data_IF_208931119100
#
_entry.id   IF_208931119100
#
_cell.length_a   1.000
_cell.length_b   1.000
_cell.length_c   1.000
_cell.angle_alpha   90.00
_cell.angle_beta   90.00
_cell.angle_gamma   90.00
#
_symmetry.space_group_name_H-M   'P 1'
#
loop_
_entity.id
_entity.type
_entity.pdbx_description
1 polymer ?
#
# COMPACT_ATOMS: atom_id res chain seq x y z
N UNK A 1 66.63 -7.79 -6.78
CA UNK A 1 65.77 -7.58 -8.29
C UNK A 1 64.18 -7.68 -7.98
N UNK A 2 63.93 -8.50 -7.00
CA UNK A 2 62.64 -8.63 -6.40
C UNK A 2 61.96 -8.08 -5.57
N UNK A 3 61.83 -6.60 -5.39
CA UNK A 3 61.09 -5.70 -4.20
C UNK A 3 60.08 -5.08 -5.38
N UNK A 4 60.39 -4.46 -6.87
CA UNK A 4 59.79 -3.72 -7.51
C UNK A 4 58.67 -4.21 -8.79
N UNK A 5 58.66 -5.72 -7.94
CA UNK A 5 57.37 -6.28 -9.06
C UNK A 5 56.22 -6.51 -7.91
N UNK A 6 56.52 -7.07 -6.75
CA UNK A 6 55.57 -7.30 -5.55
C UNK A 6 54.58 -5.72 -5.22
N UNK A 7 55.71 -4.66 -5.55
CA UNK A 7 55.09 -3.17 -5.15
C UNK A 7 53.61 -2.73 -6.30
N UNK A 8 54.43 -3.01 -7.69
CA UNK A 8 53.31 -2.56 -8.73
C UNK A 8 51.98 -3.63 -8.70
N UNK A 9 52.16 -4.73 -8.48
CA UNK A 9 51.00 -5.83 -8.43
C UNK A 9 50.53 -5.75 -7.21
N UNK A 10 50.61 -4.81 -6.18
CA UNK A 10 50.09 -4.43 -4.99
C UNK A 10 49.72 -3.20 -5.25
N UNK A 11 49.70 -2.22 -6.02
CA UNK A 11 48.89 -1.16 -6.42
C UNK A 11 48.36 -1.02 -7.52
N UNK A 12 48.34 -1.97 -8.86
CA UNK A 12 46.56 -2.33 -9.67
C UNK A 12 46.18 -3.36 -8.87
N UNK A 13 46.19 -3.64 -7.87
CA UNK A 13 45.27 -4.64 -7.43
C UNK A 13 44.47 -3.51 -6.33
N UNK A 14 44.83 -2.91 -5.70
CA UNK A 14 44.12 -1.50 -4.76
C UNK A 14 43.72 -0.75 -5.75
N UNK A 15 44.21 -0.35 -6.83
CA UNK A 15 42.64 0.28 -8.21
C UNK A 15 41.82 -0.62 -8.38
N UNK A 16 41.88 -1.99 -9.07
CA UNK A 16 40.95 -2.96 -9.11
C UNK A 16 39.61 -2.87 -8.27
N UNK A 17 39.93 -2.97 -7.03
CA UNK A 17 39.08 -3.09 -5.76
C UNK A 17 38.19 -1.80 -5.49
N UNK A 18 38.99 -0.90 -5.46
CA UNK A 18 38.55 0.40 -5.57
C UNK A 18 37.31 1.12 -6.69
N UNK A 19 37.69 0.73 -7.98
CA UNK A 19 37.52 0.58 -9.15
C UNK A 19 36.14 0.12 -9.00
N UNK A 20 35.75 -1.50 -8.66
CA UNK A 20 34.64 -2.22 -8.39
C UNK A 20 33.52 -1.38 -7.47
N UNK A 21 33.96 -1.39 -6.68
CA UNK A 21 33.20 -0.58 -5.60
C UNK A 21 32.20 0.63 -6.53
N UNK A 22 33.23 1.08 -7.06
CA UNK A 22 32.76 2.33 -7.31
C UNK A 22 31.86 2.76 -8.84
N UNK A 23 31.97 1.47 -9.33
CA UNK A 23 31.60 1.36 -10.59
C UNK A 23 29.98 0.16 -9.93
N UNK A 24 30.00 -0.21 -9.13
CA UNK A 24 29.06 -1.13 -8.25
C UNK A 24 28.33 0.12 -7.59
N UNK A 25 28.62 1.11 -6.89
CA UNK A 25 27.88 2.24 -6.92
C UNK A 25 27.17 3.25 -8.03
N UNK A 26 28.13 3.22 -8.80
CA UNK A 26 27.48 3.62 -10.02
C UNK A 26 26.34 3.12 -10.76
N UNK A 27 26.35 1.95 -10.93
CA UNK A 27 25.50 0.57 -11.07
C UNK A 27 23.64 0.91 -9.86
N UNK A 28 24.18 1.06 -9.01
CA UNK A 28 23.28 0.81 -7.99
C UNK A 28 22.31 2.17 -8.20
N UNK A 29 23.11 3.35 -8.39
CA UNK A 29 22.35 5.17 -8.37
C UNK A 29 21.94 4.91 -9.98
N UNK A 30 22.07 4.48 -11.28
CA UNK A 30 21.85 4.50 -12.56
C UNK A 30 20.33 3.23 -12.33
N UNK A 31 20.49 2.33 -11.55
CA UNK A 31 19.21 1.29 -11.22
C UNK A 31 18.35 2.32 -10.87
N UNK A 32 18.82 2.71 -9.58
CA UNK A 32 17.66 3.70 -8.69
C UNK A 32 17.31 4.41 -9.27
N UNK A 33 17.72 5.44 -10.42
CA UNK A 33 17.48 6.86 -10.93
C UNK A 33 16.21 6.10 -12.79
N UNK A 34 16.57 5.06 -12.75
CA UNK A 34 15.57 4.50 -14.05
C UNK A 34 14.41 3.68 -13.35
N UNK A 35 14.43 3.10 -11.92
CA UNK A 35 13.08 2.80 -11.08
C UNK A 35 12.32 4.12 -11.06
N UNK A 36 13.46 4.95 -10.47
CA UNK A 36 12.10 6.07 -9.98
C UNK A 36 11.54 7.29 -11.51
N UNK A 37 12.38 7.30 -12.36
CA UNK A 37 12.00 7.59 -13.72
C UNK A 37 10.90 6.77 -14.42
N UNK A 38 10.54 5.35 -14.16
CA UNK A 38 9.98 4.55 -14.60
C UNK A 38 8.78 4.88 -14.12
N UNK A 39 8.72 4.82 -12.54
CA UNK A 39 7.47 4.95 -11.40
C UNK A 39 7.25 6.11 -11.80
N UNK A 40 7.90 7.00 -11.36
CA UNK A 40 6.97 8.51 -11.89
C UNK A 40 6.61 8.47 -13.16
N UNK A 41 6.61 7.92 -14.46
CA UNK A 41 5.81 7.77 -15.57
C UNK A 41 4.69 7.12 -15.25
N UNK A 42 4.18 5.77 -14.36
CA UNK A 42 3.77 5.25 -13.89
C UNK A 42 2.34 6.06 -13.71
N UNK A 43 3.17 6.58 -12.49
CA UNK A 43 2.45 7.61 -11.51
C UNK A 43 1.44 8.76 -12.30
N UNK A 44 2.43 10.00 -13.61
CA UNK A 44 2.04 10.94 -13.97
C UNK A 44 1.06 10.18 -15.23
N UNK A 45 1.19 8.71 -15.64
CA UNK A 45 0.37 8.33 -16.82
C UNK A 45 -1.15 7.95 -15.79
N UNK A 46 -1.30 7.67 -14.70
CA UNK A 46 -2.20 6.88 -14.25
C UNK A 46 -3.23 7.92 -13.53
N UNK A 47 -2.38 9.27 -13.06
CA UNK A 47 -2.68 10.44 -12.55
C UNK A 47 -3.31 11.66 -13.74
N UNK A 48 -3.66 10.72 -15.21
CA UNK A 48 -4.48 11.72 -15.98
C UNK A 48 -5.70 11.75 -15.85
N UNK A 49 -6.24 12.97 -15.70
CA UNK A 49 -8.02 13.18 -15.69
C UNK A 49 -8.40 12.13 -16.70
N UNK A 50 -9.85 11.80 -16.29
CA UNK A 50 -10.47 11.00 -17.44
C UNK A 50 -10.87 12.24 -18.75
N UNK A 51 -11.10 11.62 -19.77
CA UNK A 51 -11.32 12.23 -21.25
C UNK A 51 -12.23 13.32 -21.01
N UNK A 52 -12.75 14.80 -21.22
CA UNK A 52 -14.01 15.27 -21.22
C UNK A 52 -14.93 14.73 -21.89
N UNK A 53 -15.02 14.24 -23.20
CA UNK A 53 -15.85 13.93 -23.96
C UNK A 53 -16.78 12.37 -23.36
N UNK A 54 -15.70 11.33 -22.95
CA UNK A 54 -16.15 10.39 -22.29
C UNK A 54 -16.98 10.71 -20.95
N UNK A 55 -16.63 11.37 -20.22
CA UNK A 55 -16.98 12.11 -18.68
C UNK A 55 -18.39 12.68 -19.22
N UNK A 56 -18.53 13.47 -20.14
CA UNK A 56 -19.81 13.86 -20.32
C UNK A 56 -21.06 13.54 -21.17
N UNK A 57 -20.24 12.04 -21.87
CA UNK A 57 -21.80 11.16 -21.75
C UNK A 57 -21.84 9.75 -20.63
N UNK A 58 -21.00 10.11 -20.21
CA UNK A 58 -20.78 9.29 -18.71
C UNK A 58 -21.10 9.60 -17.44
N UNK A 59 -22.51 10.21 -17.30
CA UNK A 59 -23.37 10.91 -16.03
C UNK A 59 -22.63 10.06 -14.59
N UNK A 60 -22.02 10.49 -13.70
CA UNK A 60 -21.90 10.40 -12.57
C UNK A 60 -23.62 10.07 -11.76
N UNK A 61 -23.62 9.02 -11.17
CA UNK A 61 -24.86 9.01 -10.13
C UNK A 61 -24.87 9.18 -8.85
N UNK A 62 -24.22 10.54 -8.60
CA UNK A 62 -24.47 11.24 -7.41
C UNK A 62 -25.44 11.69 -6.52
N UNK A 63 -25.33 12.65 -5.94
CA UNK A 63 -26.84 13.41 -5.48
C UNK A 63 -27.44 12.30 -4.49
N UNK A 64 -28.78 12.79 -3.87
CA UNK A 64 -29.86 11.67 -3.33
C UNK A 64 -29.76 10.20 -3.73
N UNK A 65 -29.47 9.61 -2.51
CA UNK A 65 -29.57 7.74 -2.21
C UNK A 65 -30.44 7.73 -1.15
N UNK A 66 -31.65 7.03 -1.79
CA UNK A 66 -32.60 6.07 -1.04
C UNK A 66 -31.23 5.31 -0.12
N UNK A 67 -31.26 5.37 1.21
CA UNK A 67 -30.56 4.67 2.43
C UNK A 67 -31.74 3.56 3.45
N UNK A 68 -30.84 2.67 3.67
CA UNK A 68 -30.95 1.84 4.94
C UNK A 68 -30.33 1.08 5.55
N UNK A 69 -29.77 1.02 6.77
CA UNK A 69 -28.89 0.12 8.11
C UNK A 69 -29.65 -1.38 7.90
N UNK A 70 -28.74 -2.35 7.87
CA UNK A 70 -29.17 -3.55 7.95
C UNK A 70 -29.10 -4.03 6.53
N UNK A 71 -29.75 -5.53 6.51
CA UNK A 71 -29.80 -6.54 5.63
C UNK A 71 -31.22 -7.37 5.10
N UNK A 72 -32.10 -6.52 4.00
CA UNK A 72 -32.91 -7.55 3.55
C UNK A 72 -32.92 -7.74 2.38
N UNK A 73 -32.27 -9.20 1.61
CA UNK A 73 -32.41 -9.12 0.36
C UNK A 73 -33.81 -8.76 -0.58
N UNK A 74 -34.41 -8.68 -0.34
CA UNK A 74 -35.93 -8.00 -0.67
C UNK A 74 -35.75 -6.53 -1.05
N UNK A 75 -35.06 -5.85 -0.59
CA UNK A 75 -34.92 -4.61 -0.55
C UNK A 75 -34.04 -4.18 -2.24
N UNK A 76 -33.28 -5.63 -3.15
CA UNK A 76 -33.47 -5.22 -4.36
C UNK A 76 -34.19 -5.10 -5.13
N UNK A 77 -35.24 -5.50 -4.89
CA UNK A 77 -36.66 -5.84 -5.76
C UNK A 77 -36.84 -3.89 -6.71
N UNK A 78 -37.66 -3.90 -7.45
CA UNK A 78 -37.84 -2.79 -8.21
C UNK A 78 -39.27 -2.08 -7.32
N UNK A 79 -40.18 -3.06 -7.11
CA UNK A 79 -41.81 -2.46 -6.74
C UNK A 79 -41.58 -2.17 -4.75
N UNK A 80 -40.00 -1.90 -4.29
CA UNK A 80 -40.18 -2.10 -2.88
C UNK A 80 -40.18 -0.25 -2.77
N UNK A 81 -41.20 0.31 -1.63
CA UNK A 81 -41.47 1.47 -1.31
C UNK A 81 -40.60 1.66 -0.07
N UNK A 82 -39.32 2.48 -0.70
CA UNK A 82 -37.94 2.68 -0.33
C UNK A 82 -38.81 4.60 0.23
N UNK A 83 -39.61 5.05 0.61
CA UNK A 83 -40.12 6.54 0.20
C UNK A 83 -39.57 6.86 1.96
N UNK A 84 -40.15 6.15 2.97
CA UNK A 84 -39.71 5.90 4.22
C UNK A 84 -38.03 6.15 5.01
N UNK A 85 -36.79 5.74 3.73
CA UNK A 85 -35.62 5.29 3.82
C UNK A 85 -34.85 7.14 4.08
N UNK A 86 -34.17 6.55 4.42
CA UNK A 86 -33.25 8.14 4.82
C UNK A 86 -32.93 8.03 4.13
N UNK A 87 -32.00 9.41 3.11
CA UNK A 87 -31.38 9.98 2.33
C UNK A 87 -29.76 10.07 2.09
N UNK A 88 -29.42 8.89 1.41
CA UNK A 88 -28.10 9.59 1.64
C UNK A 88 -27.13 10.59 0.53
N UNK A 89 -26.43 11.62 0.46
CA UNK A 89 -25.88 12.53 -0.54
C UNK A 89 -24.56 12.03 -1.18
N UNK A 90 -24.42 11.66 -2.10
CA UNK A 90 -23.42 10.93 -2.67
C UNK A 90 -22.54 12.01 -3.92
N UNK A 91 -23.35 13.49 -3.26
CA UNK A 91 -22.90 14.51 -4.12
C UNK A 91 -20.90 15.04 -3.33
N UNK A 92 -20.20 14.31 -4.29
CA UNK A 92 -18.28 14.72 -4.11
C UNK A 92 -18.75 16.07 -4.90
N UNK A 93 -17.56 16.61 -3.76
CA UNK A 93 -17.13 18.31 -4.06
C UNK A 93 -16.07 17.84 -5.31
N UNK A 94 -16.10 18.92 -6.72
CA UNK A 94 -15.06 18.37 -7.87
C UNK A 94 -13.51 18.12 -7.14
N UNK A 95 -13.14 18.86 -6.09
CA UNK A 95 -11.85 18.94 -6.12
C UNK A 95 -11.69 17.66 -4.52
N UNK A 96 -12.98 16.71 -4.05
CA UNK A 96 -12.35 16.13 -3.84
C UNK A 96 -11.95 14.73 -4.31
N UNK A 97 -10.63 13.85 -3.76
CA UNK A 97 -10.17 12.85 -3.67
C UNK A 97 -10.24 11.91 -2.32
N UNK A 98 -9.82 10.30 -2.41
CA UNK A 98 -9.63 9.61 -1.52
C UNK A 98 -7.96 10.11 -0.82
N UNK A 99 -7.95 9.24 0.82
CA UNK A 99 -7.17 9.81 1.44
C UNK A 99 -5.84 8.47 0.75
N UNK A 100 -6.10 7.27 -0.33
CA UNK A 100 -4.91 6.73 -0.43
C UNK A 100 -4.91 6.60 -2.08
N UNK A 101 -5.33 6.18 -3.13
CA UNK A 101 -5.06 6.43 -4.27
C UNK A 101 -5.22 7.66 -5.08
N UNK A 102 -5.58 8.89 -4.77
CA UNK A 102 -6.41 9.99 -5.42
C UNK A 102 -7.27 9.47 -5.96
N UNK A 103 -8.28 8.82 -5.69
CA UNK A 103 -9.76 8.71 -6.99
C UNK A 103 -10.27 10.01 -6.66
N UNK A 104 -10.59 10.59 -7.66
CA UNK A 104 -11.79 11.56 -8.06
C UNK A 104 -13.40 11.27 -7.29
N UNK A 105 -13.90 12.19 -7.05
CA UNK A 105 -15.18 11.84 -6.59
C UNK A 105 -15.61 11.50 -5.16
N UNK A 106 -14.95 11.73 -3.93
CA UNK A 106 -14.90 11.30 -2.84
C UNK A 106 -15.64 11.67 -1.84
N UNK A 107 -16.70 11.19 -1.65
CA UNK A 107 -17.82 11.39 -0.34
C UNK A 107 -17.12 9.89 1.04
N UNK A 108 -17.45 10.84 1.86
CA UNK A 108 -17.45 10.56 3.22
C UNK A 108 -18.45 9.60 3.35
N UNK A 109 -18.11 8.13 4.39
CA UNK A 109 -19.02 7.08 4.43
C UNK A 109 -20.34 7.65 5.65
N UNK A 110 -21.25 6.38 5.23
CA UNK A 110 -22.12 6.76 6.51
C UNK A 110 -21.94 7.17 7.83
N UNK A 111 -20.85 6.47 8.74
CA UNK A 111 -20.01 7.13 9.83
C UNK A 111 -19.98 8.81 10.30
N UNK A 112 -20.04 9.08 9.00
CA UNK A 112 -19.80 10.79 8.81
C UNK A 112 -21.40 10.95 8.79
N UNK A 113 -22.07 10.71 8.25
CA UNK A 113 -23.93 10.71 8.02
C UNK A 113 -24.85 10.13 8.60
N UNK A 114 -24.54 10.45 10.37
CA UNK A 114 -25.32 10.10 11.52
C UNK A 114 -25.30 8.88 11.90
N UNK A 115 -24.53 7.82 11.62
CA UNK A 115 -24.23 6.28 11.88
C UNK A 115 -22.89 5.93 12.21
N UNK A 116 -22.31 6.74 13.84
CA UNK A 116 -20.79 6.63 13.56
C UNK A 116 -21.09 5.02 14.82
N UNK A 117 -20.11 4.67 14.49
CA UNK A 117 -19.69 3.21 14.74
C UNK A 117 -20.35 2.21 14.20
N UNK A 118 -21.41 2.28 13.19
CA UNK A 118 -21.99 1.16 12.42
C UNK A 118 -21.01 0.09 11.43
N UNK A 119 -21.64 -0.77 11.69
CA UNK A 119 -20.59 -1.55 10.84
C UNK A 119 -21.50 -3.20 10.40
N UNK A 120 -21.14 -3.92 9.53
CA UNK A 120 -22.46 -4.46 9.06
C UNK A 120 -23.03 -4.14 7.71
N UNK A 121 -24.19 -4.47 7.16
CA UNK A 121 -24.43 -4.24 6.35
C UNK A 121 -25.35 -2.67 5.81
N UNK A 122 -25.29 -2.58 5.14
CA UNK A 122 -26.52 -1.23 4.70
C UNK A 122 -26.81 -1.37 2.94
N UNK A 123 -27.94 -0.94 2.62
CA UNK A 123 -28.50 -1.14 1.13
C UNK A 123 -28.79 1.16 0.58
N UNK A 124 -28.25 0.89 -0.56
CA UNK A 124 -28.63 2.52 -1.29
C UNK A 124 -29.24 2.33 -2.90
N UNK A 125 -30.48 2.78 -2.77
CA UNK A 125 -31.15 2.52 -3.44
C UNK A 125 -31.53 3.81 -4.43
N UNK A 126 -31.53 3.90 -6.36
CA UNK A 126 -31.90 5.01 -6.74
C UNK A 126 -32.42 4.47 -8.10
N UNK A 127 -33.55 5.48 -8.16
CA UNK A 127 -34.08 5.42 -9.80
C UNK A 127 -33.56 6.19 -10.95
N UNK A 128 -32.92 5.23 -11.55
CA UNK A 128 -32.60 5.60 -12.89
C UNK A 128 -32.60 5.79 -14.18
N UNK A 129 -32.73 6.68 -14.95
CA UNK A 129 -33.45 6.92 -16.27
C UNK A 129 -31.86 6.38 -17.40
N UNK A 130 -32.24 5.01 -17.98
CA UNK A 130 -31.54 5.07 -19.12
C UNK A 130 -31.95 5.64 -20.58
N UNK A 131 -31.09 6.75 -21.02
CA UNK A 131 -31.15 7.45 -22.13
C UNK A 131 -31.86 6.30 -23.27
N UNK A 132 -32.77 6.63 -24.25
CA UNK A 132 -33.07 6.05 -25.29
C UNK A 132 -32.06 5.95 -26.32
N UNK A 133 -32.60 4.53 -27.52
CA UNK A 133 -31.67 4.63 -28.54
C UNK A 133 -30.70 3.33 -28.39
N UNK A 134 -30.07 3.12 -29.32
CA UNK A 134 -29.34 1.85 -29.89
C UNK A 134 -28.17 1.24 -29.53
N UNK A 135 -28.27 2.42 -28.18
CA UNK A 135 -26.56 2.13 -27.54
C UNK A 135 -26.88 1.08 -26.35
N UNK A 136 -25.84 0.13 -26.15
CA UNK A 136 -26.15 -0.75 -24.69
C UNK A 136 -25.37 -0.07 -24.28
N UNK A 137 -25.81 -0.17 -22.49
CA UNK A 137 -25.27 0.94 -21.33
C UNK A 137 -24.56 -0.29 -19.99
N UNK A 138 -23.85 0.27 -19.70
CA UNK A 138 -23.50 -0.41 -18.35
C UNK A 138 -23.36 0.80 -17.17
N UNK A 139 -23.17 -0.01 -15.83
CA UNK A 139 -22.81 0.78 -14.52
C UNK A 139 -21.38 0.51 -14.76
N UNK A 140 -20.13 1.60 -14.45
CA UNK A 140 -18.35 1.47 -14.12
C UNK A 140 -19.09 2.11 -12.66
N UNK A 141 -18.50 0.96 -11.39
CA UNK A 141 -18.47 1.06 -10.24
C UNK A 141 -19.35 0.58 -9.98
N UNK A 142 -19.76 1.21 -8.41
CA UNK A 142 -19.08 1.99 -7.62
C UNK A 142 -17.45 1.33 -7.63
N UNK A 143 -16.70 2.60 -7.61
CA UNK A 143 -15.48 2.58 -7.87
C UNK A 143 -14.64 2.20 -6.28
N UNK A 144 -15.36 2.59 -5.68
CA UNK A 144 -14.41 3.11 -4.00
C UNK A 144 -16.46 2.62 -3.01
N UNK A 145 -16.05 1.53 -2.83
CA UNK A 145 -16.57 1.26 -1.54
C UNK A 145 -16.07 0.61 -0.11
N UNK A 146 -16.44 0.83 1.41
CA UNK A 146 -15.93 -0.19 2.07
C UNK A 146 -16.29 -1.48 2.01
N UNK A 147 -15.02 -2.39 1.97
CA UNK A 147 -14.98 -3.72 2.25
C UNK A 147 -15.56 -4.05 0.80
N UNK A 148 -16.88 -4.45 0.99
CA UNK A 148 -17.33 -5.40 -0.39
C UNK A 148 -19.29 -4.81 -0.52
N UNK A 149 -19.38 -5.27 -1.91
CA UNK A 149 -20.71 -4.67 -2.54
C UNK A 149 -21.22 -5.76 -3.44
N UNK A 150 -22.77 -6.11 -3.05
CA UNK A 150 -23.08 -6.25 -4.43
C UNK A 150 -24.92 -5.23 -5.43
N UNK A 151 -24.46 -5.41 -6.75
CA UNK A 151 -25.12 -4.28 -7.38
C UNK A 151 -26.19 -5.18 -7.89
N UNK A 152 -27.64 -4.53 -8.47
CA UNK A 152 -28.59 -4.98 -8.82
C UNK A 152 -29.39 -4.07 -9.59
N UNK A 153 -30.05 -4.54 -10.92
CA UNK A 153 -30.94 -3.46 -11.43
C UNK A 153 -32.45 -4.48 -11.35
N UNK A 154 -33.35 -3.96 -11.06
CA UNK A 154 -34.57 -4.37 -11.12
C UNK A 154 -34.84 -5.50 -9.97
N UNK A 155 -33.74 -5.86 -9.05
CA UNK A 155 -33.91 -7.16 -8.12
C UNK A 155 -33.09 -8.12 -8.78
N UNK A 156 -32.15 -7.82 -9.83
CA UNK A 156 -31.42 -8.80 -10.42
C UNK A 156 -30.06 -8.27 -10.26
N UNK A 157 -29.56 -9.85 -9.86
CA UNK A 157 -28.33 -9.29 -9.08
C UNK A 157 -27.22 -8.82 -10.77
N UNK A 158 -26.02 -8.21 -10.70
CA UNK A 158 -25.34 -7.68 -11.74
C UNK A 158 -24.20 -8.56 -11.85
N UNK A 159 -23.71 -8.23 -10.35
CA UNK A 159 -22.25 -8.63 -9.43
C UNK A 159 -21.65 -7.60 -8.47
N UNK A 160 -20.65 -7.55 -8.06
CA UNK A 160 -20.08 -7.29 -7.08
C UNK A 160 -18.92 -7.02 -6.44
N UNK A 161 -18.36 -6.25 -5.46
CA UNK A 161 -16.82 -6.79 -5.16
C UNK A 161 -16.71 -7.33 -3.77
N UNK A 162 -15.94 -8.99 -4.22
CA UNK A 162 -15.51 -9.74 -2.67
C UNK A 162 -17.12 -10.46 -2.91
N UNK A 163 -17.67 -11.28 -2.07
CA UNK A 163 -19.00 -11.83 -1.56
C UNK A 163 -19.45 -11.99 -0.70
N UNK A 164 -20.69 -11.65 0.26
CA UNK A 164 -21.11 -11.20 0.79
C UNK A 164 -22.24 -11.50 1.23
N UNK A 165 -22.39 -12.87 1.13
CA UNK A 165 -23.10 -13.88 1.93
C UNK A 165 -23.13 -13.87 3.32
N UNK A 166 -23.83 -15.63 4.09
CA UNK A 166 -23.61 -15.50 5.57
C UNK A 166 -22.02 -15.49 5.63
N UNK A 167 -20.51 -16.31 4.91
CA UNK A 167 -19.41 -16.22 5.08
C UNK A 167 -18.58 -15.06 3.80
N UNK A 168 -18.89 -13.36 4.74
CA UNK A 168 -18.29 -12.37 3.82
C UNK A 168 -16.63 -12.56 3.38
N UNK A 169 -16.30 -12.37 1.98
CA UNK A 169 -15.15 -12.74 1.76
C UNK A 169 -14.85 -11.37 1.03
N UNK A 170 -14.34 -10.30 1.79
CA UNK A 170 -14.66 -8.64 1.11
C UNK A 170 -12.61 -8.96 1.02
N UNK A 171 -12.57 -7.91 -0.44
CA UNK A 171 -11.15 -7.80 -1.06
C UNK A 171 -10.82 -6.75 -1.55
N UNK A 172 -9.63 -6.15 -1.90
CA UNK A 172 -9.03 -4.64 -2.18
C UNK A 172 -10.56 -3.64 -3.18
N UNK A 173 -10.50 -2.73 -2.90
CA UNK A 173 -11.52 -1.60 -3.72
C UNK A 173 -10.59 -1.85 -5.22
N UNK A 174 -12.03 -2.30 -6.26
CA UNK A 174 -11.13 -1.84 -7.49
C UNK A 174 -12.19 -1.72 -9.02
N UNK A 175 -11.88 -1.22 -9.57
CA UNK A 175 -12.82 -0.80 -10.61
C UNK A 175 -13.69 -2.15 -10.96
N UNK A 176 -14.58 -1.88 -11.23
CA UNK A 176 -15.48 -2.97 -12.01
C UNK A 176 -16.93 -2.30 -12.68
N UNK A 177 -17.14 -3.05 -13.50
CA UNK A 177 -17.99 -2.87 -15.11
C UNK A 177 -19.39 -3.81 -14.65
N UNK A 178 -20.36 -3.76 -14.90
CA UNK A 178 -21.70 -3.92 -15.14
C UNK A 178 -22.65 -3.86 -16.12
N UNK A 179 -22.81 -4.57 -16.90
CA UNK A 179 -23.87 -4.48 -18.20
C UNK A 179 -25.12 -4.38 -17.37
N UNK A 180 -25.91 -3.67 -18.38
CA UNK A 180 -27.21 -3.30 -18.41
C UNK A 180 -27.86 -4.28 -19.21
N UNK A 181 -29.41 -4.77 -18.70
CA UNK A 181 -30.13 -5.42 -19.60
C UNK A 181 -30.58 -4.83 -20.86
N UNK A 182 -30.68 -6.00 -21.90
CA UNK A 182 -30.52 -4.89 -23.29
C UNK A 182 -32.00 -4.35 -23.57
N UNK A 183 -32.63 -4.57 -22.97
CA UNK A 183 -33.79 -3.57 -22.83
C UNK A 183 -33.90 -2.23 -22.08
N UNK A 184 -32.87 -2.50 -21.24
CA UNK A 184 -32.81 -1.09 -20.06
C UNK A 184 -32.88 0.37 -21.33
N UNK A 185 -32.39 0.60 -22.51
CA UNK A 185 -32.20 1.52 -23.15
C UNK A 185 -33.76 2.51 -23.31
N UNK A 186 -34.14 3.41 -22.60
CA UNK A 186 -35.18 4.52 -22.78
C UNK A 186 -36.37 3.76 -21.60
N UNK A 187 -35.73 3.54 -21.13
CA UNK A 187 -36.74 2.81 -19.32
C UNK A 187 -35.72 3.73 -18.30
N UNK A 188 -36.68 3.26 -17.16
CA UNK A 188 -36.63 4.02 -16.15
C UNK A 188 -36.18 2.74 -15.06
N UNK A 189 -35.57 2.72 -14.43
CA UNK A 189 -35.10 1.59 -13.66
C UNK A 189 -34.74 1.63 -12.35
N UNK A 190 -34.48 0.71 -11.43
CA UNK A 190 -33.85 1.24 -10.04
C UNK A 190 -32.29 -0.08 -10.15
N UNK A 191 -31.43 1.18 -9.60
CA UNK A 191 -30.59 0.92 -8.76
C UNK A 191 -30.29 0.16 -7.37
N UNK A 192 -30.22 -0.68 -6.78
CA UNK A 192 -29.82 -1.02 -5.73
C UNK A 192 -28.32 -1.77 -5.27
N UNK A 193 -28.01 -1.27 -4.27
CA UNK A 193 -26.34 -1.63 -4.12
C UNK A 193 -26.45 -2.18 -2.39
N UNK A 194 -26.46 -3.43 -2.18
CA UNK A 194 -26.00 -3.71 -1.01
C UNK A 194 -24.82 -3.69 -0.86
N UNK A 195 -24.18 -2.94 0.38
CA UNK A 195 -22.77 -3.21 1.21
C UNK A 195 -22.35 -3.88 2.37
N UNK A 196 -21.11 -4.26 2.50
CA UNK A 196 -21.23 -4.51 3.62
C UNK A 196 -19.63 -4.42 4.23
N UNK A 197 -19.70 -3.85 5.45
CA UNK A 197 -18.06 -3.08 6.29
C UNK A 197 -18.15 -4.26 7.21
N UNK A 198 -17.19 -4.87 6.97
CA UNK A 198 -16.45 -5.74 8.02
C UNK A 198 -16.06 -5.13 9.52
N UNK A 199 -16.81 -6.38 10.97
CA UNK A 199 -16.61 -5.77 11.78
C UNK A 199 -14.86 -5.87 12.10
N UNK A 200 -14.62 -4.65 12.98
CA UNK A 200 -13.50 -4.65 13.59
C UNK A 200 -12.05 -4.22 12.78
N UNK A 201 -12.28 -4.34 11.57
CA UNK A 201 -11.35 -3.22 11.11
C UNK A 201 -10.85 -1.84 11.21
N UNK A 202 -9.90 -1.11 11.09
CA UNK A 202 -9.26 0.03 12.18
C UNK A 202 -10.46 0.97 10.94
N UNK A 203 -11.63 1.39 11.45
CA UNK A 203 -12.40 2.52 11.03
C UNK A 203 -12.43 3.28 11.60
N UNK A 204 -12.40 4.52 10.23
CA UNK A 204 -12.12 5.89 10.60
C UNK A 204 -13.38 6.42 10.88
N UNK A 205 -13.72 8.07 11.44
CA UNK A 205 -15.13 8.89 11.99
C UNK A 205 -15.95 8.80 10.06
N UNK A 206 -15.07 8.19 8.50
CA UNK A 206 -15.64 8.91 7.59
C UNK A 206 -15.80 7.32 6.84
N UNK A 207 -15.69 6.17 7.69
CA UNK A 207 -15.90 5.27 7.24
C UNK A 207 -17.33 4.19 6.33
N UNK A 208 -17.57 3.55 5.89
CA UNK A 208 -18.64 2.93 5.63
C UNK A 208 -19.44 3.11 4.19
N UNK A 209 -19.80 1.87 3.80
CA UNK A 209 -20.53 2.60 2.71
C UNK A 209 -20.06 3.03 1.12
N UNK A 210 -20.68 3.73 0.50
CA UNK A 210 -19.81 3.84 -1.04
C UNK A 210 -19.32 5.47 -0.75
N UNK A 211 -17.90 5.53 -1.14
CA UNK A 211 -17.34 7.01 -0.95
C UNK A 211 -17.21 7.64 -2.78
N UNK A 212 -17.01 6.67 -3.63
CA UNK A 212 -17.46 7.09 -4.81
C UNK A 212 -18.50 6.41 -5.97
N UNK A 213 -19.57 7.49 -6.03
CA UNK A 213 -20.72 7.28 -7.09
C UNK A 213 -20.20 6.07 -7.81
N UNK A 214 -21.44 4.85 -8.28
CA UNK A 214 -21.51 4.63 -10.02
C UNK A 214 -21.52 5.65 -11.00
N UNK A 215 -21.30 5.30 -11.97
CA UNK A 215 -21.23 5.73 -12.91
C UNK A 215 -22.21 5.62 -14.81
N UNK A 216 -23.81 5.73 -14.76
CA UNK A 216 -24.32 5.17 -16.00
C UNK A 216 -23.13 5.92 -17.71
N UNK A 217 -22.61 5.01 -17.94
CA UNK A 217 -22.14 5.20 -19.18
C UNK A 217 -22.43 4.24 -20.58
N UNK A 218 -22.28 4.42 -21.81
CA UNK A 218 -23.02 3.86 -22.96
C UNK A 218 -21.31 2.66 -23.25
N UNK A 219 -21.90 1.61 -23.58
CA UNK A 219 -20.15 1.32 -23.29
C UNK A 219 -18.91 1.09 -24.23
N UNK A 220 -19.20 1.97 -25.36
CA UNK A 220 -17.77 2.52 -25.54
C UNK A 220 -17.07 3.10 -24.67
N UNK A 221 -17.32 4.28 -23.87
CA UNK A 221 -17.34 4.75 -23.07
C UNK A 221 -16.90 4.87 -21.51
N UNK A 222 -18.01 3.44 -21.26
CA UNK A 222 -17.65 2.45 -19.96
C UNK A 222 -16.30 1.85 -19.89
N UNK A 223 -15.83 1.52 -20.97
CA UNK A 223 -14.28 0.46 -21.48
C UNK A 223 -13.09 1.26 -21.23
N UNK A 224 -13.74 3.11 -21.58
CA UNK A 224 -12.54 3.68 -21.72
C UNK A 224 -12.53 4.29 -20.44
N UNK A 225 -13.53 4.48 -19.53
CA UNK A 225 -13.56 4.77 -17.79
C UNK A 225 -13.25 3.90 -17.17
N UNK A 226 -13.64 2.73 -17.34
CA UNK A 226 -12.93 1.17 -16.62
C UNK A 226 -11.48 1.24 -16.47
N UNK A 227 -11.04 1.41 -17.88
CA UNK A 227 -9.48 1.22 -18.04
C UNK A 227 -8.80 2.34 -17.33
N UNK A 228 -8.88 3.97 -17.59
CA UNK A 228 -8.86 4.93 -17.34
C UNK A 228 -8.83 4.45 -15.44
N UNK A 229 -9.80 4.32 -14.91
CA UNK A 229 -10.01 3.35 -13.26
C UNK A 229 -8.69 2.75 -12.91
N UNK A 230 -8.76 1.56 -14.01
CA UNK A 230 -7.34 0.30 -13.07
C UNK A 230 -6.16 1.04 -13.65
N UNK A 231 -5.78 2.04 -15.02
CA UNK A 231 -4.39 3.18 -15.11
C UNK A 231 -4.24 3.54 -13.56
N UNK A 232 -5.49 4.43 -13.26
CA UNK A 232 -5.75 5.06 -11.43
C UNK A 232 -5.12 4.35 -10.26
N UNK A 233 -5.64 2.62 -10.69
CA UNK A 233 -5.20 2.04 -9.73
C UNK A 233 -4.22 1.35 -9.42
N UNK A 234 -3.49 0.90 -10.60
CA UNK A 234 -2.23 0.52 -11.01
C UNK A 234 -0.91 1.77 -10.80
N UNK A 235 -1.36 2.98 -10.90
CA UNK A 235 -0.53 4.09 -10.37
C UNK A 235 -0.44 4.02 -9.01
N UNK A 236 -1.53 4.44 -8.16
CA UNK A 236 -1.70 4.01 -7.00
C UNK A 236 -0.68 3.37 -5.98
N UNK A 237 -0.46 1.75 -6.39
CA UNK A 237 0.04 0.95 -5.76
C UNK A 237 1.33 0.53 -6.20
N UNK A 238 1.71 1.29 -7.69
CA UNK A 238 2.84 0.80 -8.70
C UNK A 238 4.03 0.97 -7.45
N UNK A 239 4.46 1.47 -6.85
CA UNK A 239 5.46 1.70 -5.91
C UNK A 239 5.44 0.64 -4.61
N UNK A 240 4.74 -0.08 -5.04
CA UNK A 240 4.25 -1.38 -3.89
C UNK A 240 4.19 -2.42 -4.40
N UNK A 241 5.13 -2.18 -5.92
CA UNK A 241 5.12 -3.54 -6.19
C UNK A 241 7.09 -3.19 -6.66
N UNK A 242 7.34 -1.66 -7.31
CA UNK A 242 9.21 -1.72 -8.13
C UNK A 242 9.68 -2.15 -6.43
N UNK A 243 9.15 -1.29 -5.15
CA UNK A 243 10.25 -1.24 -4.03
C UNK A 243 10.53 -2.81 -3.46
N UNK A 244 9.42 -3.58 -3.79
CA UNK A 244 10.02 -5.28 -3.15
C UNK A 244 10.70 -5.48 -4.48
N UNK A 245 10.74 -5.43 -5.69
CA UNK A 245 11.38 -5.90 -6.78
C UNK A 245 12.97 -5.13 -6.28
N UNK A 246 13.72 -3.96 -5.66
CA UNK A 246 14.49 -3.44 -5.52
C UNK A 246 15.20 -4.24 -4.27
N UNK A 247 14.45 -3.67 -3.38
CA UNK A 247 14.71 -5.01 -2.24
C UNK A 247 15.21 -6.60 -2.38
N UNK A 248 14.44 -6.94 -3.16
CA UNK A 248 15.16 -8.51 -3.51
C UNK A 248 16.21 -8.49 -4.63
N UNK A 249 16.50 -7.80 -5.58
CA UNK A 249 17.65 -7.10 -6.04
C UNK A 249 18.83 -7.09 -5.25
N UNK A 250 18.10 -5.83 -4.25
CA UNK A 250 19.49 -5.85 -3.20
C UNK A 250 19.86 -6.90 -2.16
N UNK A 251 19.03 -7.71 -2.33
CA UNK A 251 19.28 -9.17 -1.64
C UNK A 251 20.11 -9.91 -2.53
N UNK A 252 19.64 -10.12 -3.80
CA UNK A 252 20.94 -11.01 -4.82
C UNK A 252 22.40 -10.11 -4.63
N UNK A 253 22.53 -8.70 -4.44
CA UNK A 253 23.57 -8.49 -4.36
C UNK A 253 24.43 -8.47 -3.21
N UNK A 254 23.43 -8.46 -1.77
CA UNK A 254 24.53 -8.58 -1.01
C UNK A 254 24.84 -9.98 -0.44
N UNK A 255 23.96 -11.16 -1.01
CA UNK A 255 24.59 -12.13 -0.66
C UNK A 255 25.37 -12.65 -1.63
N UNK A 256 25.76 -12.21 -2.92
CA UNK A 256 26.92 -12.33 -3.57
C UNK A 256 27.80 -11.89 -3.16
N UNK A 257 28.15 -10.97 -2.37
CA UNK A 257 29.29 -10.08 -1.66
C UNK A 257 29.25 -10.38 -0.24
N UNK A 258 28.53 -11.13 0.31
CA UNK A 258 28.45 -11.55 1.99
C UNK A 258 29.35 -12.07 1.79
N UNK A 259 30.43 -12.94 1.66
CA UNK A 259 31.76 -14.28 1.58
C UNK A 259 32.88 -13.07 1.51
N UNK A 260 32.89 -11.86 1.25
CA UNK A 260 33.77 -10.74 0.80
C UNK A 260 33.88 -9.69 1.97
N UNK A 261 32.23 -9.53 2.39
CA UNK A 261 32.25 -8.47 3.67
C UNK A 261 32.80 -8.48 4.87
N UNK A 262 32.94 -7.24 5.22
CA UNK A 262 34.02 -7.33 6.68
C UNK A 262 32.41 -7.18 7.68
N UNK A 263 30.87 -7.22 7.54
CA UNK A 263 29.78 -7.53 8.44
C UNK A 263 28.97 -8.85 7.68
N UNK A 264 29.18 -9.86 7.14
CA UNK A 264 28.62 -11.19 7.00
C UNK A 264 27.51 -11.44 7.85
N UNK A 265 27.54 -10.64 9.20
CA UNK A 265 26.47 -11.19 10.17
C UNK A 265 25.45 -10.10 9.82
N UNK A 266 25.82 -8.95 9.58
CA UNK A 266 24.65 -7.92 9.69
C UNK A 266 23.91 -7.82 8.00
N UNK A 267 24.93 -8.40 7.33
CA UNK A 267 23.79 -8.97 5.64
C UNK A 267 22.79 -9.90 5.64
N UNK A 268 23.10 -11.10 6.95
CA UNK A 268 22.09 -12.22 6.67
C UNK A 268 20.94 -11.14 7.49
N UNK A 269 21.10 -10.52 8.29
CA UNK A 269 19.60 -9.93 8.90
C UNK A 269 19.33 -9.00 8.23
N UNK A 270 20.11 -7.98 7.51
CA UNK A 270 19.15 -7.15 6.35
C UNK A 270 18.48 -7.31 5.42
N UNK A 271 18.96 -9.02 5.13
CA UNK A 271 18.54 -9.53 4.24
C UNK A 271 16.91 -10.33 4.15
N UNK A 272 17.26 -11.05 5.72
CA UNK A 272 15.72 -11.41 6.10
C UNK A 272 15.09 -10.36 6.64
N UNK A 273 15.33 -8.77 7.16
CA UNK A 273 14.55 -7.55 7.05
C UNK A 273 13.96 -7.05 5.10
N UNK A 274 14.35 -7.30 4.65
CA UNK A 274 14.20 -6.71 2.99
C UNK A 274 13.32 -7.70 2.54
N UNK A 275 13.49 -8.80 2.94
CA UNK A 275 12.60 -9.98 2.76
C UNK A 275 11.08 -9.62 3.35
N UNK A 276 11.29 -9.54 4.43
CA UNK A 276 10.07 -9.34 5.55
C UNK A 276 9.32 -7.87 4.64
N UNK A 277 10.46 -7.48 4.84
CA UNK A 277 10.15 -5.56 4.29
C UNK A 277 9.23 -5.38 2.57
N UNK A 278 9.51 -6.45 1.64
CA UNK A 278 9.40 -6.37 0.46
C UNK A 278 8.09 -7.08 0.39
N UNK A 279 7.76 -8.31 1.28
CA UNK A 279 6.64 -9.11 1.32
C UNK A 279 5.60 -8.66 1.90
N UNK A 280 5.98 -7.70 2.76
CA UNK A 280 4.79 -6.60 3.43
C UNK A 280 4.36 -5.66 2.52
N UNK A 281 5.18 -4.91 1.83
CA UNK A 281 4.50 -4.10 0.66
C UNK A 281 4.06 -4.74 -0.58
N UNK A 282 4.88 -5.66 -0.96
CA UNK A 282 4.07 -6.67 -2.22
C UNK A 282 2.50 -6.82 -1.51
N UNK A 283 2.11 -7.24 -0.13
CA UNK A 283 0.93 -7.40 0.18
C UNK A 283 0.02 -6.33 -0.31
N UNK A 284 0.11 -5.66 -0.04
CA UNK A 284 -0.47 -4.38 -0.73
C UNK A 284 -1.00 -4.06 -1.83
N UNK A 285 -0.05 -4.26 -2.81
CA UNK A 285 -0.48 -4.60 -3.97
C UNK A 285 -1.24 -5.74 -4.70
N UNK A 286 -0.82 -6.14 -3.87
CA UNK A 286 -2.12 -7.87 -4.24
C UNK A 286 -3.01 -7.68 -3.81
N UNK A 287 -3.58 -7.04 -2.49
CA UNK A 287 -4.59 -7.09 -2.51
C UNK A 287 -5.03 -6.12 -3.11
N UNK A 288 -5.10 -5.24 -3.45
CA UNK A 288 -5.19 -3.58 -3.87
C UNK A 288 -5.76 -4.41 -5.81
N UNK A 289 -5.07 -4.90 -6.38
CA UNK A 289 -5.31 -5.60 -7.90
C UNK A 289 -6.10 -6.94 -7.92
N UNK A 290 -5.74 -7.63 -7.03
CA UNK A 290 -6.34 -8.94 -7.26
C UNK A 290 -7.17 -9.60 -6.40
N UNK A 291 -7.53 -10.75 -6.73
CA UNK A 291 -8.09 -11.40 -5.60
C UNK A 291 -7.86 -12.66 -4.70
N UNK A 292 -6.49 -12.88 -4.88
CA UNK A 292 -5.57 -13.75 -4.32
C UNK A 292 -5.44 -14.11 -2.76
N UNK A 293 -6.01 -12.31 -2.21
CA UNK A 293 -5.71 -12.13 -0.92
C UNK A 293 -7.04 -11.36 -0.38
N UNK A 294 -7.79 -11.60 0.64
CA UNK A 294 -8.93 -11.09 1.22
C UNK A 294 -8.32 -9.79 2.41
N UNK A 295 -8.72 -9.03 2.44
CA UNK A 295 -8.84 -8.03 3.28
C UNK A 295 -8.61 -8.23 4.72
N UNK A 296 -9.54 -8.95 5.33
CA UNK A 296 -9.20 -9.63 6.58
C UNK A 296 -7.45 -10.45 6.91
N UNK A 297 -7.35 -11.28 5.90
CA UNK A 297 -6.33 -11.85 5.60
C UNK A 297 -4.76 -10.79 5.64
N UNK A 298 -5.22 -9.86 4.84
CA UNK A 298 -4.07 -8.64 4.68
C UNK A 298 -3.84 -8.55 5.94
N UNK A 299 -4.97 -7.80 6.61
CA UNK A 299 -4.70 -7.20 7.87
C UNK A 299 -3.98 -7.82 8.89
N UNK A 300 -4.28 -8.96 9.24
CA UNK A 300 -3.94 -10.10 9.70
C UNK A 300 -2.58 -10.28 9.88
N UNK A 301 -2.12 -10.58 8.20
CA UNK A 301 -0.78 -10.90 8.20
C UNK A 301 0.37 -9.56 8.34
N UNK A 302 -0.57 -8.47 8.20
CA UNK A 302 0.16 -7.15 8.59
C UNK A 302 0.42 -6.93 9.79
N UNK A 303 -0.38 -7.10 10.73
CA UNK A 303 -0.48 -6.85 12.37
C UNK A 303 0.35 -7.78 12.64
N UNK A 304 -0.28 -8.78 12.50
CA UNK A 304 0.53 -10.32 13.29
C UNK A 304 2.38 -10.64 13.22
N UNK A 305 2.31 -10.90 11.68
CA UNK A 305 3.51 -11.32 11.10
C UNK A 305 4.52 -10.42 10.68
N UNK A 306 4.29 -9.44 9.57
CA UNK A 306 4.93 -8.94 9.10
C UNK A 306 5.38 -7.49 9.67
N UNK A 307 4.14 -6.67 10.43
CA UNK A 307 4.75 -5.76 10.89
C UNK A 307 6.30 -5.99 12.19
N UNK A 308 5.44 -6.87 13.35
CA UNK A 308 6.65 -6.99 14.76
C UNK A 308 7.99 -8.23 13.66
N UNK A 309 7.87 -9.23 12.42
CA UNK A 309 8.95 -9.60 12.02
C UNK A 309 9.57 -8.39 11.77
N UNK A 310 9.46 -7.80 10.59
CA UNK A 310 10.50 -7.35 10.07
C UNK A 310 11.21 -6.28 10.89
N UNK A 311 10.48 -5.14 12.10
CA UNK A 311 11.38 -4.55 12.48
C UNK A 311 12.26 -5.17 13.88
N UNK A 312 11.96 -6.57 14.40
CA UNK A 312 12.89 -7.35 14.85
C UNK A 312 14.23 -7.94 13.67
N UNK A 313 13.66 -8.09 12.61
CA UNK A 313 14.68 -7.82 11.68
C UNK A 313 15.67 -7.20 11.60
N UNK A 314 15.13 -5.74 11.44
CA UNK A 314 15.64 -4.84 11.19
C UNK A 314 16.65 -4.13 12.44
N UNK A 315 16.28 -4.81 13.34
CA UNK A 315 17.14 -4.10 14.74
C UNK A 315 17.78 -4.92 15.03
N UNK A 316 18.09 -6.52 14.65
CA UNK A 316 19.10 -6.87 14.60
C UNK A 316 20.10 -6.93 14.15
N UNK A 317 19.53 -6.56 12.77
CA UNK A 317 20.57 -6.56 11.84
C UNK A 317 21.62 -5.60 12.12
N UNK A 318 20.73 -4.14 12.81
CA UNK A 318 21.43 -3.05 13.06
C UNK A 318 22.57 -3.19 14.50
N UNK A 319 22.00 -4.15 15.35
CA UNK A 319 22.97 -4.89 16.41
C UNK A 319 23.88 -5.38 15.96
N UNK A 320 23.74 -6.16 14.95
CA UNK A 320 25.37 -6.56 14.55
C UNK A 320 26.40 -5.65 13.20
N UNK A 321 25.66 -4.63 13.37
CA UNK A 321 26.56 -2.95 12.52
C UNK A 321 27.59 -3.54 13.47
N UNK A 322 27.54 -3.18 15.07
CA UNK A 322 28.35 -3.01 15.98
C UNK A 322 29.14 -3.99 16.06
N UNK A 323 30.68 -3.38 16.74
CA UNK A 323 31.96 -4.04 16.68
C UNK A 323 31.71 -5.75 17.21
N UNK A 324 31.01 -5.52 18.66
CA UNK A 324 30.33 -6.46 19.23
C UNK A 324 29.05 -6.68 19.71
N UNK A 325 28.19 -7.53 18.79
CA UNK A 325 26.83 -7.45 19.12
C UNK A 325 26.12 -7.90 20.45
N UNK A 326 25.27 -7.16 21.29
CA UNK A 326 24.64 -7.60 22.31
C UNK A 326 23.61 -8.75 22.32
N UNK A 327 23.69 -9.78 23.11
CA UNK A 327 22.68 -10.64 23.30
C UNK A 327 22.01 -10.38 23.86
N UNK A 328 22.29 -9.62 25.20
CA UNK A 328 21.13 -8.73 25.84
C UNK A 328 20.12 -8.40 25.11
N UNK A 329 20.71 -7.09 24.34
CA UNK A 329 19.24 -6.69 23.04
C UNK A 329 18.94 -7.64 22.12
N UNK A 330 19.80 -8.27 21.91
CA UNK A 330 18.91 -9.75 21.10
C UNK A 330 17.72 -10.09 21.47
N UNK A 331 18.04 -10.57 23.30
CA UNK A 331 16.90 -11.16 24.08
C UNK A 331 15.74 -10.12 23.97
N UNK A 332 15.79 -8.87 24.14
CA UNK A 332 14.93 -8.16 24.75
C UNK A 332 14.24 -7.94 23.19
N UNK A 333 14.53 -7.58 21.94
CA UNK A 333 13.54 -7.48 20.90
C UNK A 333 13.49 -8.70 20.55
N UNK A 334 13.39 -10.42 21.17
CA UNK A 334 12.63 -11.48 20.67
C UNK A 334 11.61 -11.45 21.89
N UNK A 335 11.92 -10.89 22.56
CA UNK A 335 11.09 -10.46 23.89
C UNK A 335 9.79 -9.43 23.48
N UNK A 336 10.30 -8.17 22.97
CA UNK A 336 9.16 -7.40 22.73
C UNK A 336 8.37 -7.71 21.32
N UNK A 337 9.41 -8.63 20.33
CA UNK A 337 8.82 -9.13 19.56
C UNK A 337 7.46 -10.46 19.81
N UNK A 338 7.84 -11.19 20.22
CA UNK A 338 6.84 -11.97 20.90
C UNK A 338 5.40 -11.38 21.43
N UNK A 339 5.27 -10.17 22.44
CA UNK A 339 4.65 -9.35 23.05
C UNK A 339 3.65 -8.22 21.98
N UNK A 340 4.40 -7.86 20.96
CA UNK A 340 4.05 -7.44 19.55
C UNK A 340 2.85 -8.51 19.09
N UNK A 341 3.36 -9.68 18.79
CA UNK A 341 2.49 -11.09 18.09
C UNK A 341 1.69 -10.88 18.92
N UNK A 342 1.80 -11.58 20.48
CA UNK A 342 0.78 -11.59 21.32
C UNK A 342 -0.41 -10.47 21.11
N UNK A 343 -0.21 -9.28 21.40
CA UNK A 343 -0.80 -8.60 21.51
C UNK A 343 -1.65 -7.86 20.41
N UNK A 344 -1.15 -8.10 18.62
CA UNK A 344 -2.05 -8.43 17.92
C UNK A 344 -2.95 -9.48 17.60
N UNK A 345 -2.63 -10.33 18.34
CA UNK A 345 -3.80 -11.99 18.37
C UNK A 345 -4.83 -11.73 19.45
N UNK A 346 -4.39 -10.43 20.19
CA UNK A 346 -5.08 -10.28 21.20
C UNK A 346 -5.40 -8.89 21.22
N UNK A 347 -5.69 -8.59 20.03
CA UNK A 347 -6.49 -6.86 19.28
C UNK A 347 -6.16 -5.70 20.56
N UNK A 348 -4.95 -6.49 21.16
CA UNK A 348 -4.68 -5.51 22.44
C UNK A 348 -3.56 -4.23 22.09
N UNK A 349 -4.19 -2.82 20.93
CA UNK A 349 -3.72 -1.69 21.33
C UNK A 349 -2.68 -1.11 22.27
N UNK A 350 -2.30 -1.43 23.44
CA UNK A 350 -1.36 -0.97 24.63
C UNK A 350 -0.37 -1.79 24.51
N UNK A 351 -0.41 -2.98 24.18
CA UNK A 351 0.53 -4.28 24.00
C UNK A 351 1.26 -4.18 22.44
N UNK A 352 0.59 -4.04 21.53
CA UNK A 352 1.53 -3.44 19.72
C UNK A 352 2.01 -2.12 20.26
N UNK A 353 1.74 -0.91 21.18
CA UNK A 353 1.98 -0.05 21.04
C UNK A 353 4.00 -0.02 21.95
N UNK A 354 3.46 -1.16 23.36
CA UNK A 354 4.59 -1.01 23.85
C UNK A 354 6.08 -1.35 23.15
N UNK A 355 5.38 -2.60 22.56
CA UNK A 355 5.95 -3.41 21.37
C UNK A 355 7.10 -1.91 20.67
N UNK A 356 5.93 -1.36 19.77
CA UNK A 356 6.58 -0.50 18.96
C UNK A 356 7.65 0.47 19.56
N UNK A 357 7.41 0.82 20.43
CA UNK A 357 8.52 2.01 21.81
C UNK A 357 9.23 1.47 22.22
N UNK A 358 9.32 -0.09 22.70
CA UNK A 358 10.46 -0.75 23.20
C UNK A 358 11.38 -0.48 22.27
N UNK A 359 11.41 -1.11 20.82
CA UNK A 359 12.02 -1.79 19.67
C UNK A 359 12.42 0.01 19.29
N UNK A 360 11.72 0.78 19.45
CA UNK A 360 12.27 2.23 18.96
C UNK A 360 13.54 2.84 20.01
N UNK A 361 13.14 1.99 21.28
CA UNK A 361 13.96 2.79 22.11
C UNK A 361 15.66 1.47 22.23
N UNK A 362 15.49 0.21 21.79
CA UNK A 362 16.25 -0.23 21.40
C UNK A 362 17.26 0.36 19.68
N UNK A 363 16.50 0.98 19.38
CA UNK A 363 16.91 1.17 18.21
C UNK A 363 18.30 2.72 18.78
N UNK A 364 17.28 3.31 19.05
CA UNK A 364 18.37 4.42 20.02
C UNK A 364 19.55 4.01 20.97
N UNK A 365 19.60 3.26 21.65
CA UNK A 365 20.81 2.20 22.46
C UNK A 365 21.42 2.05 21.35
N UNK A 366 21.22 1.08 20.09
CA UNK A 366 22.30 0.68 19.05
C UNK A 366 22.85 1.49 17.92
N UNK A 367 21.84 2.80 17.95
CA UNK A 367 22.68 4.02 17.04
C UNK A 367 23.97 5.02 17.82
N UNK A 368 23.14 5.46 19.59
CA UNK A 368 24.27 5.72 20.53
C UNK A 368 25.30 4.57 20.09
N UNK A 369 25.58 3.24 20.28
CA UNK A 369 26.59 2.57 19.75
C UNK A 369 27.29 2.92 18.69
N UNK A 370 26.87 2.59 17.53
CA UNK A 370 27.17 2.82 16.37
C UNK A 370 27.45 4.59 15.75
N UNK A 371 27.45 5.19 16.76
CA UNK A 371 27.84 7.23 17.02
C UNK A 371 29.44 6.75 17.69
N UNK A 372 29.36 5.72 18.67
CA UNK A 372 31.11 5.70 19.56
C UNK A 372 31.74 5.16 19.15
N UNK A 373 31.61 4.30 18.78
CA UNK A 373 32.16 2.87 17.66
C UNK A 373 32.24 2.24 16.47
N UNK A 374 31.01 2.86 16.05
CA UNK A 374 30.62 2.17 14.88
C UNK A 374 31.61 2.48 13.39
N UNK A 375 32.07 1.72 12.36
CA UNK A 375 32.30 2.00 11.30
C UNK A 375 31.29 2.85 10.32
N UNK A 376 31.76 3.67 9.63
CA UNK A 376 31.04 4.43 8.64
C UNK A 376 29.76 4.90 9.13
N UNK A 377 30.16 5.96 9.91
CA UNK A 377 29.39 6.48 11.33
C UNK A 377 28.15 6.77 10.17
N UNK A 378 28.44 7.88 9.18
CA UNK A 378 27.38 8.98 8.47
C UNK A 378 26.43 8.32 7.69
N UNK A 379 27.29 7.36 6.80
CA UNK A 379 26.22 6.94 5.85
C UNK A 379 25.73 5.81 6.85
N UNK A 380 25.98 4.83 7.59
CA UNK A 380 25.65 3.76 8.56
C UNK A 380 23.74 4.96 9.48
N UNK A 381 24.43 5.77 10.14
CA UNK A 381 23.55 6.68 10.97
C UNK A 381 22.04 6.88 9.85
N UNK A 382 22.32 7.54 8.75
CA UNK A 382 21.66 8.04 7.77
C UNK A 382 20.81 7.00 6.86
N UNK A 383 21.59 6.05 7.30
CA UNK A 383 20.52 4.42 6.37
C UNK A 383 19.33 4.04 7.50
N UNK A 384 20.07 3.50 8.82
CA UNK A 384 18.89 3.47 9.86
C UNK A 384 18.27 4.74 9.99
N UNK A 385 18.07 5.76 10.01
CA UNK A 385 17.25 6.92 10.41
C UNK A 385 16.30 6.82 8.96
N UNK A 386 16.70 6.64 8.03
CA UNK A 386 15.81 6.32 6.97
C UNK A 386 15.12 5.32 7.39
N UNK A 387 15.13 4.20 7.67
CA UNK A 387 14.63 2.85 7.50
C UNK A 387 13.63 3.20 9.16
N UNK A 388 14.28 3.85 9.69
CA UNK A 388 13.38 4.40 10.98
C UNK A 388 12.37 4.95 10.41
N UNK A 389 12.64 6.11 10.09
CA UNK A 389 11.20 6.75 9.33
C UNK A 389 10.40 5.73 8.75
N UNK A 390 10.45 4.92 8.09
CA UNK A 390 9.80 4.03 7.00
C UNK A 390 8.90 3.14 7.85
N UNK A 391 9.42 2.51 9.06
CA UNK A 391 8.98 1.68 9.93
C UNK A 391 8.42 2.55 10.90
N UNK A 392 8.51 3.61 11.20
CA UNK A 392 7.71 4.53 11.92
C UNK A 392 6.86 5.72 11.64
N UNK A 393 6.22 5.56 10.10
CA UNK A 393 5.45 6.64 9.32
C UNK A 393 4.19 6.35 10.55
N UNK A 394 3.58 6.22 11.11
CA UNK A 394 2.60 6.19 11.54
C UNK A 394 2.45 7.00 12.64
N UNK A 395 3.58 6.76 13.71
CA UNK A 395 3.73 7.54 15.00
C UNK A 395 4.17 9.28 14.60
N UNK A 396 4.96 9.07 13.27
CA UNK A 396 5.04 10.67 12.86
C UNK A 396 3.81 11.17 11.95
N UNK A 397 3.29 10.36 11.38
CA UNK A 397 1.44 10.82 11.02
C UNK A 397 0.62 11.26 12.42
N UNK A 398 0.75 10.42 13.65
CA UNK A 398 0.16 11.30 14.80
C UNK A 398 0.97 12.30 15.37
N UNK A 399 1.95 12.64 15.34
CA UNK A 399 2.52 14.08 15.49
C UNK A 399 2.38 15.07 14.90
N UNK A 400 1.28 14.57 13.51
CA UNK A 400 0.79 15.81 12.67
C UNK A 400 2.22 15.96 11.27
N UNK A 401 3.13 15.01 11.15
CA UNK A 401 4.02 14.97 10.18
C UNK A 401 2.96 14.54 8.25
N UNK A 402 2.94 14.90 7.83
CA UNK A 402 2.23 14.73 6.55
C UNK A 402 2.86 13.19 6.07
N UNK A 403 2.03 12.38 6.36
CA UNK A 403 2.30 10.68 5.65
C UNK A 403 2.24 10.22 4.02
N UNK A 404 1.40 10.97 3.04
CA UNK A 404 1.12 10.86 2.06
C UNK A 404 0.92 12.32 0.89
N UNK A 405 1.64 12.49 -0.19
CA UNK A 405 1.67 13.41 -1.42
C UNK A 405 0.48 13.24 -1.99
N UNK A 406 -0.36 14.00 -3.33
CA UNK A 406 -0.59 13.19 -3.95
C UNK A 406 -0.39 14.12 -5.85
N UNK A 407 1.61 13.85 -5.84
CA UNK A 407 2.13 14.07 -7.02
C UNK A 407 1.09 13.56 -8.67
N UNK A 408 0.50 14.21 -9.74
CA UNK A 408 -0.10 14.22 -10.27
C UNK A 408 -1.48 13.81 -10.20
N UNK A 409 -1.92 13.76 -9.00
CA UNK A 409 -2.84 13.45 -8.52
C UNK A 409 -3.03 11.75 -8.25
N UNK A 410 -2.25 11.33 -7.72
CA UNK A 410 -1.67 10.14 -7.18
C UNK A 410 -0.99 10.08 -5.86
N UNK A 411 -1.58 9.56 -4.75
CA UNK A 411 -0.86 9.19 -3.56
C UNK A 411 0.01 8.34 -3.29
N UNK A 412 1.49 9.03 -3.12
CA UNK A 412 2.39 8.80 -2.49
C UNK A 412 2.74 8.65 -1.18
N UNK A 413 3.21 7.94 -0.51
CA UNK A 413 3.41 8.03 1.06
C UNK A 413 4.61 8.32 0.89
N UNK A 414 4.62 8.89 2.72
CA UNK A 414 6.26 9.19 3.16
C UNK A 414 7.22 7.90 2.87
N UNK A 415 6.51 6.38 3.38
CA UNK A 415 7.23 5.12 3.48
C UNK A 415 8.10 4.56 2.25
N UNK A 416 7.05 5.46 0.87
CA UNK A 416 7.64 5.25 -0.60
C UNK A 416 8.08 5.88 -1.02
N UNK A 417 8.37 7.36 -0.62
CA UNK A 417 9.72 8.50 -0.46
C UNK A 417 10.97 7.98 -0.09
N UNK A 418 10.51 7.80 1.30
CA UNK A 418 12.11 7.13 2.39
C UNK A 418 12.52 5.92 1.84
N UNK A 419 11.91 4.59 1.23
CA UNK A 419 12.58 3.71 0.67
C UNK A 419 13.64 3.98 -0.26
N UNK A 420 12.77 4.71 -1.64
CA UNK A 420 13.59 5.33 -2.60
C UNK A 420 14.76 5.97 -2.06
N UNK A 421 14.81 6.44 -0.79
CA UNK A 421 16.28 6.86 -0.68
C UNK A 421 17.28 5.60 0.00
N UNK A 422 16.45 4.99 0.71
CA UNK A 422 17.02 4.16 1.55
C UNK A 422 17.38 3.01 1.24
N UNK A 423 16.80 2.24 0.30
CA UNK A 423 17.34 1.49 -0.63
C UNK A 423 18.85 1.66 -1.47
N UNK A 424 19.16 2.12 -1.98
CA UNK A 424 20.32 2.79 -2.89
C UNK A 424 21.20 3.21 -1.67
N UNK A 425 20.63 3.56 -0.59
CA UNK A 425 21.61 4.03 0.78
C UNK A 425 22.68 3.09 1.29
N UNK A 426 21.27 1.59 1.61
CA UNK A 426 21.63 0.38 2.45
C UNK A 426 22.50 -0.54 1.09
N UNK A 427 22.22 -0.45 0.05
CA UNK A 427 23.12 -1.03 -1.04
C UNK A 427 24.94 -0.50 -0.91
N UNK A 428 24.60 0.76 -1.25
CA UNK A 428 26.13 1.74 -1.21
C UNK A 428 26.76 0.84 0.18
N UNK A 429 25.64 1.16 0.94
CA UNK A 429 26.83 0.72 2.82
C UNK A 429 27.27 -0.46 2.68
N UNK A 430 26.86 -1.61 2.32
CA UNK A 430 26.85 -2.88 1.83
C UNK A 430 27.84 -3.33 0.98
N UNK A 431 27.76 -2.55 -0.04
CA UNK A 431 29.08 -2.42 -1.01
C UNK A 431 30.19 -2.04 -0.30
N UNK A 432 29.86 -1.24 0.36
CA UNK A 432 31.13 -0.69 1.51
C UNK A 432 32.15 -1.49 1.95
N UNK A 433 31.23 -2.68 2.95
CA UNK A 433 31.82 -3.01 3.61
C UNK A 433 32.76 -4.61 3.41
N UNK A 434 32.79 -4.23 1.87
CA UNK A 434 34.02 -4.94 1.25
C UNK A 434 35.31 -4.44 1.47
N UNK A 435 35.99 -5.48 1.94
CA UNK A 435 37.77 -5.13 2.32
C UNK A 435 38.13 -4.16 0.72
N UNK A 436 39.56 -3.19 0.67
CA UNK A 436 40.08 -3.21 -0.48
C UNK A 436 41.26 -4.23 -0.28
N UNK A 437 41.53 -4.60 -1.72
CA UNK A 437 42.10 -6.12 -1.22
C UNK A 437 43.63 -6.13 -0.45
N UNK A 438 43.19 -6.85 0.61
CA UNK A 438 44.10 -7.02 2.24
C UNK A 438 45.32 -7.96 1.37
N UNK A 439 46.54 -7.32 1.82
CA UNK A 439 47.02 -7.23 3.28
C UNK A 439 46.59 -8.59 4.12
N UNK A 440 47.57 -9.36 3.37
CA UNK A 440 47.59 -10.66 4.34
C UNK A 440 49.15 -10.42 4.64
#
# INVERSE_FOLDING_TARGET
MGSATASNESATARGASGTLRRVLAIWIVMASLLALIGTTAVIAIGGRADPAEVRAASPLLGGPWRFHLGDDPRWAGAGVDDSAWETMDLSAPASSIDGDVGLPNYVRGWMAHGHPGYQGYAWYRRTVAVPAGDRAWDIVGPTLVEDGYELYWNGKLLGGSGRIDASPRVVGTRPLIFALPADAAGTRGVLAIRTFMQPGNDASAESGGIHVAPTLAPRPESYALYRAEWWRSIAGYIVEAVEPLAMFALIGLALAIRKRSSHPAFIVFACIALALSGVKRLDNAIVSWTDLMSLPTYAWLSKVLWTPLSLAAWALAWNRWNARASRAIDGAILLLTLLGIAGALMKLAPMTQIFRLGVLALFAVIAVRMIRHGPMRSLAIATLAAILVSQYAGELGSLGVPTIWFPFGIGVTLTQYIYAIAIPLLAVLIVWTTPSTKAR
#
